data_IF_073322784553
#
_entry.id   IF_073322784553
#
_cell.length_a   1.000
_cell.length_b   1.000
_cell.length_c   1.000
_cell.angle_alpha   90.00
_cell.angle_beta   90.00
_cell.angle_gamma   90.00
#
_symmetry.space_group_name_H-M   'P 1'
#
loop_
_entity.id
_entity.type
_entity.pdbx_description
1 polymer ?
#
# COMPACT_ATOMS: atom_id res chain seq x y z
N UNK A 1 -23.59 -0.76 12.93
CA UNK A 1 -23.56 -2.33 12.41
C UNK A 1 -22.42 -1.84 11.04
N UNK A 2 -22.49 -1.33 10.43
CA UNK A 2 -21.48 -1.11 9.23
C UNK A 2 -20.65 -0.03 9.38
N UNK A 3 -20.70 0.78 10.38
CA UNK A 3 -19.26 1.87 10.91
C UNK A 3 -18.85 0.95 11.70
N UNK A 4 -18.91 -0.16 12.45
CA UNK A 4 -17.90 -1.33 13.63
C UNK A 4 -16.79 -1.93 12.23
N UNK A 5 -17.50 -2.63 11.42
CA UNK A 5 -17.37 -3.29 10.44
C UNK A 5 -16.01 -2.26 9.38
N UNK A 6 -16.37 -1.17 8.92
CA UNK A 6 -15.70 -0.46 8.07
C UNK A 6 -14.55 0.18 9.07
N UNK A 7 -14.83 0.47 10.48
CA UNK A 7 -13.52 1.09 11.61
C UNK A 7 -12.86 -0.45 11.52
N UNK A 8 -12.98 -1.35 11.42
CA UNK A 8 -12.02 -3.18 11.68
C UNK A 8 -11.29 -2.90 10.66
N UNK A 9 -11.94 -2.83 9.69
CA UNK A 9 -11.29 -2.75 8.10
C UNK A 9 -10.26 -1.45 8.02
N UNK A 10 -10.00 -0.70 8.56
CA UNK A 10 -10.10 0.72 8.42
C UNK A 10 -8.25 0.20 8.95
N UNK A 11 -8.53 -0.40 10.56
CA UNK A 11 -7.82 -0.95 11.60
C UNK A 11 -6.62 -1.69 10.57
N UNK A 12 -7.00 -2.68 10.14
CA UNK A 12 -6.56 -3.85 9.31
C UNK A 12 -5.42 -2.96 8.09
N UNK A 13 -6.15 -1.83 7.63
CA UNK A 13 -5.30 -1.20 6.37
C UNK A 13 -4.29 -0.72 7.68
N UNK A 14 -4.53 0.03 8.25
CA UNK A 14 -3.21 0.58 9.38
C UNK A 14 -2.36 -0.11 9.93
N UNK A 15 -2.59 -1.20 10.16
CA UNK A 15 -1.66 -2.49 10.70
C UNK A 15 -0.83 -3.23 9.22
N UNK A 16 -1.20 -2.98 8.16
CA UNK A 16 -0.73 -3.03 7.04
C UNK A 16 0.43 -2.38 6.87
N UNK A 17 0.04 -1.21 6.63
CA UNK A 17 0.84 0.22 6.01
C UNK A 17 2.40 0.17 7.17
N UNK A 18 2.08 0.09 8.30
CA UNK A 18 3.24 -0.16 9.65
C UNK A 18 3.69 -1.19 9.21
N UNK A 19 3.49 -2.41 9.15
CA UNK A 19 4.40 -3.83 8.88
C UNK A 19 5.00 -3.50 7.69
N UNK A 20 4.29 -2.72 6.37
CA UNK A 20 5.02 -2.29 4.90
C UNK A 20 6.38 -0.79 5.44
N UNK A 21 5.78 0.16 5.72
CA UNK A 21 6.70 1.17 6.45
C UNK A 21 8.19 0.49 6.93
N UNK A 22 8.35 -0.84 8.25
CA UNK A 22 9.05 -1.06 9.04
C UNK A 22 9.45 -2.11 7.80
N UNK A 23 9.18 -2.67 6.63
CA UNK A 23 9.84 -3.73 5.74
C UNK A 23 9.72 -4.89 6.36
N UNK A 24 8.72 -5.45 7.37
CA UNK A 24 8.39 -6.69 7.94
C UNK A 24 7.29 -7.84 7.19
N UNK A 25 8.07 -7.58 5.98
CA UNK A 25 7.13 -8.41 5.08
C UNK A 25 6.78 -10.05 5.64
N UNK A 26 7.21 -10.04 6.34
CA UNK A 26 6.63 -11.44 7.40
C UNK A 26 5.42 -11.31 8.20
N UNK A 27 5.27 -10.33 9.21
CA UNK A 27 4.33 -9.56 9.52
C UNK A 27 3.00 -8.87 8.79
N UNK A 28 3.41 -8.68 7.62
CA UNK A 28 2.23 -8.19 6.30
C UNK A 28 1.66 -9.26 5.86
N UNK A 29 2.93 -10.58 5.48
CA UNK A 29 2.23 -11.90 4.90
C UNK A 29 1.00 -12.40 5.95
N UNK A 30 1.44 -12.44 6.86
CA UNK A 30 0.72 -12.96 8.42
C UNK A 30 -0.82 -12.74 8.39
N UNK A 31 -0.78 -11.22 8.31
CA UNK A 31 -2.02 -10.36 8.45
C UNK A 31 -2.54 -10.84 7.46
N UNK A 32 -2.15 -10.56 6.20
CA UNK A 32 -3.50 -10.83 4.67
C UNK A 32 -3.39 -12.60 4.66
N UNK A 33 -3.06 -13.06 5.11
CA UNK A 33 -3.01 -14.87 5.13
C UNK A 33 -4.38 -14.79 6.37
N UNK A 34 -4.35 -14.60 7.02
CA UNK A 34 -5.80 -14.63 7.97
C UNK A 34 -6.90 -13.83 7.69
N UNK A 35 -7.06 -13.37 6.62
CA UNK A 35 -8.14 -12.23 6.02
C UNK A 35 -9.02 -13.63 4.87
N UNK A 36 -10.00 -13.39 4.81
CA UNK A 36 -10.78 -14.55 3.81
C UNK A 36 -10.88 -13.72 2.65
N UNK A 37 -11.49 -14.35 1.41
CA UNK A 37 -10.98 -13.80 0.67
C UNK A 37 -11.52 -12.24 0.03
N UNK A 38 -12.90 -12.34 0.51
CA UNK A 38 -13.41 -11.25 -0.12
C UNK A 38 -12.81 -9.87 0.88
N UNK A 39 -12.55 -9.68 2.11
CA UNK A 39 -11.57 -8.75 2.92
C UNK A 39 -10.28 -8.45 2.30
N UNK A 40 -9.85 -9.80 1.92
CA UNK A 40 -8.29 -9.50 1.21
C UNK A 40 -8.51 -8.85 -0.17
N UNK A 41 -9.41 -9.34 -0.68
CA UNK A 41 -9.71 -8.44 -2.00
C UNK A 41 -10.30 -6.90 -1.84
N UNK A 42 -10.31 -6.64 -0.99
CA UNK A 42 -11.46 -5.44 -0.29
C UNK A 42 -9.93 -4.47 -0.06
N UNK A 43 -9.06 -5.14 0.81
CA UNK A 43 -7.61 -4.43 1.47
C UNK A 43 -6.72 -4.49 0.50
N UNK A 44 -6.53 -5.07 -0.56
CA UNK A 44 -5.78 -5.02 -2.31
C UNK A 44 -6.28 -3.87 -2.69
N UNK A 45 -7.34 -4.07 -2.80
CA UNK A 45 -7.77 -2.31 -3.68
C UNK A 45 -7.70 -1.52 -3.34
N UNK A 46 -8.77 -1.27 -2.02
CA UNK A 46 -8.19 -0.14 -1.09
C UNK A 46 -6.38 0.06 -0.77
N UNK A 47 -5.75 -0.56 -0.67
CA UNK A 47 -4.03 -0.18 -0.52
C UNK A 47 -3.46 0.44 -2.21
N UNK A 48 -4.10 -0.35 -3.25
CA UNK A 48 -3.73 -0.07 -4.06
C UNK A 48 -4.32 1.27 -5.01
N UNK A 49 -5.31 2.13 -4.26
CA UNK A 49 -5.88 3.09 -4.42
C UNK A 49 -4.98 4.01 -3.80
N UNK A 50 -4.61 3.83 -2.70
CA UNK A 50 -3.96 4.84 -1.43
C UNK A 50 -3.01 4.91 -2.46
N UNK A 51 -1.73 3.91 -2.83
CA UNK A 51 -0.53 3.82 -3.22
C UNK A 51 -0.72 4.82 -4.93
N UNK A 52 -1.78 4.68 -5.62
CA UNK A 52 -2.36 5.30 -6.55
C UNK A 52 -1.78 6.82 -6.44
N UNK A 53 -2.82 7.09 -5.60
CA UNK A 53 -3.08 8.72 -4.89
C UNK A 53 -1.92 8.75 -4.30
N UNK A 54 -1.05 8.09 -3.71
CA UNK A 54 0.44 9.00 -3.32
C UNK A 54 1.23 8.94 -4.60
N UNK A 55 1.49 8.25 -5.14
CA UNK A 55 2.57 8.35 -6.10
C UNK A 55 2.12 9.48 -7.31
N UNK A 56 0.52 9.98 -7.47
CA UNK A 56 -0.09 10.86 -7.92
C UNK A 56 0.51 11.82 -7.69
N UNK A 57 0.52 12.49 -6.28
CA UNK A 57 0.91 13.41 -5.09
C UNK A 57 2.40 13.61 -5.08
N UNK A 58 3.09 12.83 -5.40
CA UNK A 58 4.56 12.94 -5.46
C UNK A 58 5.07 13.42 -6.77
N UNK A 59 4.46 12.61 -7.73
CA UNK A 59 4.48 13.09 -8.99
C UNK A 59 4.67 14.66 -9.26
N UNK A 60 3.21 14.86 -9.19
CA UNK A 60 3.12 16.38 -9.08
C UNK A 60 3.80 17.68 -8.23
N UNK A 61 4.56 16.73 -7.42
CA UNK A 61 5.21 17.61 -5.76
C UNK A 61 6.76 17.57 -7.12
N UNK A 62 7.33 16.96 -7.62
CA UNK A 62 8.30 16.72 -8.45
C UNK A 62 8.24 17.38 -9.73
N UNK A 63 6.61 17.52 -10.37
CA UNK A 63 6.51 18.25 -11.70
C UNK A 63 7.26 17.29 -12.41
N UNK A 64 6.64 16.18 -12.30
CA UNK A 64 7.04 14.70 -13.35
C UNK A 64 5.32 14.42 -13.98
N UNK A 65 5.29 13.81 -14.99
CA UNK A 65 4.01 12.49 -14.84
C UNK A 65 4.15 11.61 -13.93
N UNK A 66 2.78 10.78 -13.39
CA UNK A 66 2.94 9.67 -12.45
C UNK A 66 4.08 8.46 -13.53
N UNK A 67 3.60 8.48 -14.58
CA UNK A 67 4.51 7.23 -14.36
C UNK A 67 5.94 7.51 -15.06
N UNK A 68 7.03 8.81 -15.28
CA UNK A 68 7.88 9.14 -15.06
C UNK A 68 8.30 9.12 -13.30
N UNK A 69 7.52 9.41 -12.67
CA UNK A 69 7.91 9.01 -11.09
C UNK A 69 8.01 7.50 -11.04
N UNK A 70 6.98 6.87 -11.46
CA UNK A 70 7.21 5.34 -11.29
C UNK A 70 8.30 4.73 -11.78
N UNK A 71 8.45 4.92 -13.13
CA UNK A 71 9.94 4.72 -13.78
C UNK A 71 11.48 4.98 -13.16
N UNK A 72 11.09 6.27 -12.40
CA UNK A 72 12.40 6.61 -11.53
C UNK A 72 12.66 5.85 -10.19
N UNK A 73 11.25 5.84 -9.57
CA UNK A 73 11.36 5.12 -8.36
C UNK A 73 11.45 3.55 -8.74
N UNK A 74 11.37 3.37 -9.50
CA UNK A 74 11.80 1.33 -9.74
C UNK A 74 13.35 1.69 -10.45
N UNK A 75 13.66 2.64 -10.46
CA UNK A 75 15.42 2.60 -10.83
C UNK A 75 15.87 3.03 -9.59
N UNK A 76 15.44 3.45 -8.70
CA UNK A 76 16.18 3.89 -7.76
C UNK A 76 15.89 2.74 -6.48
N UNK A 77 14.95 2.22 -6.80
CA UNK A 77 14.92 0.84 -5.97
C UNK A 77 15.88 -0.33 -6.30
N UNK A 78 16.06 -0.62 -7.78
CA UNK A 78 16.73 -1.81 -8.00
C UNK A 78 18.38 -0.99 -8.15
N UNK A 79 18.62 -0.13 -8.16
CA UNK A 79 19.82 0.30 -7.74
C UNK A 79 20.03 -0.01 -6.13
N UNK A 80 19.05 0.41 -5.06
CA UNK A 80 19.47 0.22 -3.93
C UNK A 80 19.56 -1.50 -3.28
N UNK A 81 19.37 -2.24 -4.11
CA UNK A 81 19.21 -3.44 -4.08
C UNK A 81 20.47 -4.26 -5.03
N UNK A 82 21.31 -3.81 -5.59
CA UNK A 82 22.47 -4.44 -6.32
C UNK A 82 23.96 -3.93 -5.52
#
# INVERSE_FOLDING_TARGET
MADLEALRRFGLVLEMAEAAGDGDWRAWTAVLGGLDEDTRADVVRQSSLVIAMLCEREAERRGVTRDQFLAQFRAEVMDSLG
#
